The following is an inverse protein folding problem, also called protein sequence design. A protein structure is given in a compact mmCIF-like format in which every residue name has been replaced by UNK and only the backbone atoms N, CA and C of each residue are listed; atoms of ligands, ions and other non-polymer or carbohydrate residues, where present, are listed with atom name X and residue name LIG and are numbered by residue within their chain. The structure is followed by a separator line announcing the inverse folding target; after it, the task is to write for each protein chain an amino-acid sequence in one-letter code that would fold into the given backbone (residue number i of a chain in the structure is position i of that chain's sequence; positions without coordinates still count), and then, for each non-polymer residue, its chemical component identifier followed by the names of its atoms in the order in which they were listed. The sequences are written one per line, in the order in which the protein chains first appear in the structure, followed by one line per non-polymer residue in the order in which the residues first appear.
data_IF_081276250759
#
_entry.id   IF_081276250759
#
_cell.length_a   1.000
_cell.length_b   1.000
_cell.length_c   1.000
_cell.angle_alpha   90.00
_cell.angle_beta   90.00
_cell.angle_gamma   90.00
#
_symmetry.space_group_name_H-M   'P 1'
#
loop_
_entity.id
_entity.type
_entity.pdbx_description
1 polymer ?
#
# COMPACT_ATOMS: atom_id res chain seq x y z
N UNK A 1 -21.93 9.20 10.24
CA UNK A 1 -20.47 9.89 10.10
C UNK A 1 -20.20 10.60 8.70
N UNK A 2 -19.54 11.52 9.09
CA UNK A 2 -18.78 12.53 8.45
C UNK A 2 -18.37 12.12 7.67
N UNK A 3 -18.16 12.54 6.13
CA UNK A 3 -17.75 12.22 5.09
C UNK A 3 -16.63 12.95 4.69
N UNK A 4 -15.52 12.34 4.40
CA UNK A 4 -14.15 12.92 4.30
C UNK A 4 -14.45 14.13 2.78
N UNK A 5 -13.81 15.04 3.21
CA UNK A 5 -13.83 15.97 1.42
C UNK A 5 -13.03 15.33 0.94
N UNK A 6 -13.86 15.21 -0.49
CA UNK A 6 -13.16 14.30 -1.85
C UNK A 6 -11.83 14.75 -1.95
N UNK A 7 -11.51 16.50 -1.74
CA UNK A 7 -10.40 17.01 -2.10
C UNK A 7 -9.26 16.35 -0.92
N UNK A 8 -9.53 15.88 0.36
CA UNK A 8 -8.67 15.64 1.01
C UNK A 8 -8.60 14.07 0.62
N UNK A 9 -9.31 13.02 0.30
CA UNK A 9 -9.38 11.38 -0.41
C UNK A 9 -8.37 11.85 -1.23
N UNK A 10 -8.60 13.03 -2.82
CA UNK A 10 -7.73 13.01 -3.95
C UNK A 10 -6.11 13.46 -3.57
N UNK A 11 -6.10 13.98 -2.57
CA UNK A 11 -4.78 14.38 -1.97
C UNK A 11 -4.11 13.37 -1.43
N UNK A 12 -4.43 12.38 -0.71
CA UNK A 12 -3.91 11.34 -0.34
C UNK A 12 -3.25 10.47 -1.21
N UNK A 13 -5.16 10.25 -1.97
CA UNK A 13 -4.05 9.26 -3.35
C UNK A 13 -3.13 9.77 -4.21
N UNK A 14 -3.49 11.08 -4.60
CA UNK A 14 -2.08 11.71 -5.23
C UNK A 14 -0.99 11.77 -4.09
N UNK A 15 -0.59 12.15 -3.28
CA UNK A 15 0.45 11.71 -2.24
C UNK A 15 0.82 9.93 -2.04
N UNK A 16 0.28 9.20 -2.17
CA UNK A 16 0.78 7.86 -1.92
C UNK A 16 0.89 7.43 -3.32
N UNK A 17 0.35 7.70 -4.59
CA UNK A 17 0.80 7.48 -5.87
C UNK A 17 2.37 8.32 -6.21
N UNK A 18 2.60 9.61 -5.82
CA UNK A 18 3.58 9.92 -6.06
C UNK A 18 4.71 9.67 -5.39
N UNK A 19 4.52 9.81 -4.11
CA UNK A 19 5.80 8.77 -2.98
C UNK A 19 5.87 7.31 -3.75
N UNK A 20 5.46 6.42 -3.69
CA UNK A 20 5.52 5.36 -4.54
C UNK A 20 6.14 5.04 -6.01
N UNK A 21 6.15 6.51 -7.01
CA UNK A 21 6.51 6.46 -8.15
C UNK A 21 7.83 7.44 -8.11
N UNK A 22 8.18 7.96 -7.14
CA UNK A 22 9.16 8.99 -6.92
C UNK A 22 10.83 8.59 -7.47
N UNK A 23 10.74 7.36 -6.45
CA UNK A 23 12.23 6.21 -7.29
C UNK A 23 12.58 6.40 -8.74
N UNK A 24 11.52 5.09 -8.58
CA UNK A 24 11.45 5.28 -9.99
C UNK A 24 11.16 6.50 -11.49
N UNK A 25 10.73 7.73 -11.02
CA UNK A 25 10.80 8.80 -11.53
C UNK A 25 12.33 9.34 -11.91
N UNK A 26 12.98 9.16 -10.36
CA UNK A 26 14.39 9.70 -10.36
C UNK A 26 15.33 9.46 -10.82
N UNK A 27 15.25 7.65 -10.59
CA UNK A 27 15.92 6.88 -11.32
C UNK A 27 16.03 7.07 -13.38
N UNK A 28 14.69 7.14 -13.50
CA UNK A 28 14.72 7.27 -15.09
C UNK A 28 15.14 8.51 -15.77
N UNK A 29 15.40 9.63 -14.77
CA UNK A 29 16.32 10.81 -15.30
C UNK A 29 17.66 10.86 -14.99
N UNK A 30 18.02 9.49 -14.81
CA UNK A 30 19.94 9.75 -14.14
C UNK A 30 19.93 9.76 -13.06
N UNK A 31 19.40 9.80 -12.42
CA UNK A 31 19.80 10.15 -10.31
C UNK A 31 19.39 8.09 -10.40
N UNK A 32 21.30 8.32 -9.85
CA UNK A 32 21.64 7.04 -9.45
C UNK A 32 21.34 7.48 -7.60
N UNK A 33 19.93 6.12 -7.54
CA UNK A 33 19.54 6.28 -5.87
C UNK A 33 20.27 5.17 -5.16
N UNK A 34 21.37 5.13 -4.40
CA UNK A 34 21.66 3.32 -3.52
C UNK A 34 20.32 3.34 -2.72
N UNK A 35 19.06 2.50 -3.61
CA UNK A 35 18.12 2.02 -2.90
C UNK A 35 18.24 1.18 -1.61
N UNK A 36 19.78 0.34 -1.80
CA UNK A 36 19.86 -0.56 -0.68
C UNK A 36 20.31 0.10 0.43
N UNK A 37 20.93 1.35 0.87
CA UNK A 37 21.81 2.25 1.62
C UNK A 37 21.00 2.92 2.07
N UNK A 38 19.79 3.39 1.28
CA UNK A 38 19.04 4.84 2.03
C UNK A 38 17.63 4.01 2.83
N UNK A 39 17.54 4.36 4.15
CA UNK A 39 16.40 4.70 5.19
C UNK A 39 15.57 5.42 4.57
N UNK A 40 14.85 5.18 3.24
CA UNK A 40 14.16 6.13 2.41
C UNK A 40 13.04 6.00 3.09
N UNK A 41 11.92 7.73 3.19
CA UNK A 41 10.38 7.52 3.15
C UNK A 41 9.45 6.81 2.26
N UNK A 42 10.62 6.08 0.97
CA UNK A 42 9.20 5.49 0.15
C UNK A 42 9.20 4.15 0.72
N UNK A 43 9.85 3.65 1.40
CA UNK A 43 9.39 2.54 2.70
C UNK A 43 8.00 2.95 3.24
N UNK A 44 8.05 4.57 3.44
CA UNK A 44 6.93 4.61 3.78
C UNK A 44 5.68 5.08 3.46
N UNK A 45 5.53 3.88 2.07
CA UNK A 45 3.81 3.84 1.72
C UNK A 45 3.18 3.90 2.37
N UNK A 46 2.26 5.12 2.11
CA UNK A 46 0.92 5.31 2.93
C UNK A 46 -0.37 4.23 2.64
N UNK A 47 0.49 3.23 2.06
CA UNK A 47 -0.93 2.42 1.31
C UNK A 47 -1.78 1.97 2.35
N UNK A 48 -0.90 1.14 3.21
CA UNK A 48 -2.00 0.22 4.52
C UNK A 48 -2.61 1.48 5.52
N UNK A 49 -2.09 2.37 5.69
CA UNK A 49 -2.85 3.61 5.86
C UNK A 49 -3.95 3.90 4.92
N UNK A 50 -3.70 4.19 3.48
CA UNK A 50 -5.17 4.27 3.01
C UNK A 50 -6.03 3.48 2.78
N UNK A 51 -5.54 2.14 2.71
CA UNK A 51 -6.36 0.69 3.11
C UNK A 51 -7.35 0.89 4.48
N UNK A 52 -6.52 1.14 5.31
CA UNK A 52 -6.88 1.87 6.96
C UNK A 52 -8.23 2.88 6.87
N UNK A 53 -7.72 3.85 6.14
CA UNK A 53 -8.66 4.98 5.88
C UNK A 53 -10.28 4.79 5.22
N UNK A 54 -9.36 4.01 4.06
CA UNK A 54 -10.70 3.51 3.13
C UNK A 54 -12.06 2.47 3.75
N UNK A 55 -11.44 1.70 4.56
CA UNK A 55 -12.46 0.73 5.28
C UNK A 55 -13.02 1.48 6.14
N UNK A 56 -12.28 2.75 6.90
CA UNK A 56 -13.24 3.41 7.71
C UNK A 56 -14.00 4.29 7.06
N UNK A 57 -13.83 5.19 6.42
CA UNK A 57 -14.38 6.13 6.27
C UNK A 57 -15.52 6.01 4.46
N UNK A 58 -15.02 5.18 4.09
CA UNK A 58 -15.90 4.44 2.68
C UNK A 58 -17.03 3.93 3.41
N UNK A 59 -18.54 4.85 2.44
CA UNK A 59 -19.46 4.14 2.57
C UNK A 59 -19.82 2.98 2.27
N UNK A 60 -19.69 2.39 0.76
CA UNK A 60 -19.92 1.34 -0.25
C UNK A 60 -18.23 0.55 0.39
N UNK A 61 -18.73 -0.75 0.66
CA UNK A 61 -16.89 -1.48 0.93
C UNK A 61 -16.55 -2.10 -0.19
N UNK A 62 -17.40 -2.41 -1.13
CA UNK A 62 -16.68 -2.21 -2.63
C UNK A 62 -15.39 -0.59 -3.51
N UNK A 63 -16.15 0.46 -2.81
CA UNK A 63 -15.16 1.54 -2.83
C UNK A 63 -14.14 1.57 -2.16
N UNK A 64 -14.33 0.92 -0.65
CA UNK A 64 -13.31 0.43 0.64
C UNK A 64 -11.93 -0.01 -0.32
N UNK A 65 -12.43 -1.22 -0.87
CA UNK A 65 -11.48 -1.97 -1.26
C UNK A 65 -10.62 -1.47 -2.85
N UNK A 66 -11.84 -1.74 -3.55
CA UNK A 66 -10.92 -1.10 -4.82
C UNK A 66 -9.98 0.95 -4.94
N UNK A 67 -10.21 1.65 -3.89
CA UNK A 67 -9.57 2.71 -3.79
C UNK A 67 -8.23 2.34 -3.87
N UNK A 68 -7.57 1.66 -2.90
CA UNK A 68 -6.76 1.30 -2.49
C UNK A 68 -5.90 0.13 -3.79
N UNK A 69 -6.67 -0.60 -4.02
CA UNK A 69 -5.78 -1.29 -5.19
C UNK A 69 -5.94 -0.59 -6.47
N UNK A 70 -6.69 -0.14 -6.76
CA UNK A 70 -6.49 0.94 -7.76
C UNK A 70 -5.32 1.79 -8.03
N UNK A 71 -5.29 2.28 -6.76
CA UNK A 71 -4.16 2.93 -6.15
C UNK A 71 -2.77 2.06 -6.51
N UNK A 72 -2.35 0.88 -6.35
CA UNK A 72 -1.28 -0.11 -6.26
C UNK A 72 -1.55 -0.58 -8.01
N UNK A 73 -2.55 -1.08 -8.34
CA UNK A 73 -2.26 -1.43 -10.26
C UNK A 73 -1.88 -0.08 -10.42
N UNK A 74 -2.48 1.35 -10.53
CA UNK A 74 -1.64 2.04 -11.35
C UNK A 74 -0.27 2.25 -11.18
N UNK A 75 -0.17 2.19 -9.50
CA UNK A 75 1.89 2.55 -9.40
C UNK A 75 2.50 1.50 -9.89
N UNK A 76 1.68 0.21 -9.94
CA UNK A 76 2.66 -0.91 -10.69
C UNK A 76 2.66 -0.91 -12.05
N UNK A 77 1.75 -0.47 -12.85
CA UNK A 77 1.87 -0.06 -13.81
C UNK A 77 2.83 0.90 -14.18
N UNK A 78 2.67 2.28 -12.91
CA UNK A 78 4.07 3.55 -13.79
C UNK A 78 5.58 2.47 -13.26
N UNK A 79 5.80 2.01 -12.35
CA UNK A 79 6.93 0.79 -11.56
C UNK A 79 7.46 0.30 -13.04
N UNK A 80 6.58 -0.28 -13.63
CA UNK A 80 6.60 -1.21 -14.88
C UNK A 80 7.20 -0.28 -16.28
N UNK A 81 6.17 0.89 -16.33
CA UNK A 81 6.88 2.20 -17.13
C UNK A 81 8.61 2.69 -17.07
N UNK A 82 8.53 3.31 -16.00
CA UNK A 82 9.69 4.05 -15.98
C UNK A 82 10.92 3.09 -15.70
N UNK A 83 10.74 1.92 -15.24
CA UNK A 83 11.93 0.70 -14.80
C UNK A 83 12.08 0.40 -16.09
N UNK A 84 11.21 -0.01 -17.15
CA UNK A 84 11.30 -0.69 -18.41
C UNK A 84 11.13 -1.91 -18.34
N UNK A 85 11.03 -2.29 -17.43
CA UNK A 85 10.79 -3.86 -17.08
C UNK A 85 9.28 -4.23 -16.23
N UNK A 86 8.67 -5.17 -16.81
CA UNK A 86 7.56 -5.38 -15.85
C UNK A 86 7.71 -6.30 -14.90
N UNK A 87 8.76 -7.11 -14.72
CA UNK A 87 8.77 -7.91 -13.73
C UNK A 87 9.13 -6.90 -12.43
N UNK A 88 9.18 -5.77 -12.87
CA UNK A 88 9.58 -4.67 -11.04
C UNK A 88 8.55 -4.33 -10.81
N UNK A 89 6.99 -4.34 -11.79
CA UNK A 89 6.09 -4.01 -11.76
C UNK A 89 5.00 -5.14 -10.78
N UNK A 90 5.58 -6.26 -11.44
CA UNK A 90 4.65 -7.60 -11.29
C UNK A 90 5.49 -8.86 -11.13
N UNK A 91 5.64 -8.93 -9.70
CA UNK A 91 6.73 -10.46 -9.40
C UNK A 91 5.62 -11.42 -8.75
N UNK A 92 6.81 -12.24 -8.92
CA UNK A 92 5.80 -13.79 -7.86
C UNK A 92 5.13 -14.01 -6.89
N UNK A 93 5.43 -12.78 -6.19
CA UNK A 93 4.45 -12.37 -4.63
C UNK A 93 3.49 -11.01 -4.92
N UNK A 94 3.45 -10.44 -6.18
CA UNK A 94 2.17 -9.66 -6.06
C UNK A 94 1.14 -10.10 -5.77
N UNK A 95 0.67 -11.26 -6.02
CA UNK A 95 -0.92 -11.31 -5.60
C UNK A 95 -0.66 -11.63 -3.54
N UNK A 96 0.32 -12.06 -3.71
CA UNK A 96 0.47 -12.30 -1.84
C UNK A 96 0.49 -11.21 -1.40
N UNK A 97 0.82 -9.31 -1.63
CA UNK A 97 0.92 -8.35 -1.36
C UNK A 97 -0.61 -7.90 -1.64
N UNK A 98 -1.20 -8.10 -2.48
CA UNK A 98 -2.31 -7.67 -2.99
C UNK A 98 -3.70 -7.83 -2.02
N UNK A 99 -3.04 -9.72 -1.40
CA UNK A 99 -3.68 -10.12 -0.80
C UNK A 99 -3.93 -9.08 1.05
N UNK A 100 -2.70 -8.80 1.08
CA UNK A 100 -2.46 -8.01 2.40
C UNK A 100 -2.99 -7.18 2.32
N UNK A 101 -3.07 -6.15 1.30
CA UNK A 101 -4.05 -4.99 1.59
C UNK A 101 -5.20 -4.99 1.35
N UNK A 102 -5.92 -6.23 0.59
CA UNK A 102 -7.34 -6.31 0.99
C UNK A 102 -7.79 -6.96 2.41
N UNK A 103 -7.04 -7.92 3.13
CA UNK A 103 -6.82 -7.93 4.67
C UNK A 103 -6.78 -6.64 5.51
N UNK A 104 -5.95 -5.69 5.15
CA UNK A 104 -5.82 -4.11 5.92
C UNK A 104 -6.78 -3.22 5.51
N UNK A 105 -7.47 -3.67 4.72
CA UNK A 105 -8.39 -2.95 4.29
C UNK A 105 -10.07 -3.36 5.05
N UNK A 106 -10.13 -4.07 5.58
CA UNK A 106 -10.92 -5.41 6.29
C UNK A 106 -10.81 -5.32 7.41
N UNK A 107 -9.46 -4.67 8.46
CA UNK A 107 -9.33 -4.42 9.51
C UNK A 107 -9.31 -3.06 9.69
N UNK A 108 -9.66 -1.83 8.33
CA UNK A 108 -10.01 -0.36 8.63
C UNK A 108 -11.56 -0.20 8.70
N UNK A 109 -12.36 -1.62 8.00
CA UNK A 109 -13.87 -1.58 8.57
C UNK A 109 -14.18 -1.61 9.90
N UNK A 110 -13.31 -2.00 10.67
CA UNK A 110 -13.46 -2.16 12.25
C UNK A 110 -13.40 -0.97 12.72
N UNK A 111 -12.74 -0.17 12.29
CA UNK A 111 -13.08 1.30 12.85
C UNK A 111 -13.90 1.92 12.58
N UNK A 112 -15.20 1.79 11.68
CA UNK A 112 -16.67 2.17 11.58
C UNK A 112 -17.06 2.11 12.25
N UNK A 113 -17.80 3.55 12.79
CA UNK A 113 -18.01 4.30 14.81
C UNK A 113 -17.42 3.88 15.19
N UNK A 114 -16.47 3.30 15.75
CA UNK A 114 -15.63 3.72 16.71
C UNK A 114 -14.23 3.93 16.39
N UNK A 115 -14.05 4.86 16.34
CA UNK A 115 -12.22 5.95 16.19
C UNK A 115 -11.77 6.18 17.32
N UNK A 116 -11.87 5.77 18.56
CA UNK A 116 -10.33 6.22 19.48
C UNK A 116 -9.27 6.38 19.13
N UNK A 117 -8.31 6.90 19.77
CA UNK A 117 -6.76 6.53 19.19
C UNK A 117 -6.32 5.65 19.82
N UNK A 118 -6.48 4.53 21.10
CA UNK A 118 -6.29 3.01 20.97
C UNK A 118 -6.42 2.26 19.79
N UNK A 119 -7.74 2.46 19.39
CA UNK A 119 -8.41 1.37 18.18
C UNK A 119 -7.87 1.74 16.97
N UNK A 120 -7.45 3.32 16.53
CA UNK A 120 -6.74 3.28 15.69
C UNK A 120 -5.52 2.61 15.34
N UNK A 121 -4.73 3.35 16.68
CA UNK A 121 -3.30 2.67 16.79
C UNK A 121 -3.28 1.27 16.59
N UNK A 122 -4.19 0.43 17.68
CA UNK A 122 -4.04 -0.77 17.55
C UNK A 122 -4.19 -1.57 16.62
N UNK A 123 -5.65 -1.27 15.38
CA UNK A 123 -5.37 -1.60 14.28
C UNK A 123 -4.55 -1.20 12.88
N UNK A 124 -3.59 -0.18 13.29
CA UNK A 124 -2.37 0.25 12.63
C UNK A 124 -1.46 -1.01 12.96
N UNK A 125 -1.16 -0.86 14.12
CA UNK A 125 -0.34 -2.03 14.54
C UNK A 125 -0.61 -3.39 14.07
N UNK A 126 -1.79 -3.91 14.31
CA UNK A 126 -2.37 -5.39 13.51
C UNK A 126 -1.99 -5.11 11.90
N UNK A 127 -2.61 -4.35 11.24
CA UNK A 127 -2.96 -4.02 9.92
C UNK A 127 -0.87 -4.60 9.28
N UNK A 128 0.48 -3.24 9.81
CA UNK A 128 1.79 -3.96 9.51
C UNK A 128 1.60 -4.87 10.29
N UNK A 129 1.59 -5.33 11.34
CA UNK A 129 1.78 -6.90 11.52
C UNK A 129 1.41 -8.15 10.75
N UNK A 130 -0.04 -7.76 10.25
CA UNK A 130 -0.80 -8.75 9.32
C UNK A 130 -0.09 -8.81 7.85
N UNK A 131 0.37 -7.30 7.43
CA UNK A 131 1.46 -7.41 5.97
C UNK A 131 2.27 -7.77 6.29
N UNK A 132 3.35 -7.80 7.08
CA UNK A 132 4.36 -8.25 7.26
C UNK A 132 4.33 -9.69 7.56
N UNK A 133 3.64 -10.47 8.31
CA UNK A 133 3.42 -11.87 8.39
C UNK A 133 3.02 -12.25 6.95
N UNK A 134 1.92 -12.30 6.21
CA UNK A 134 1.23 -12.68 4.94
C UNK A 134 2.30 -12.17 3.81
N UNK A 135 3.20 -11.69 3.56
CA UNK A 135 4.20 -11.27 2.97
C UNK A 135 5.73 -11.79 3.13
N UNK A 136 5.63 -11.94 3.94
CA UNK A 136 7.19 -12.68 4.71
C UNK A 136 6.41 -14.18 4.43
N UNK A 137 5.41 -14.68 4.64
CA UNK A 137 5.41 -16.39 4.10
C UNK A 137 4.94 -16.30 2.99
N UNK A 138 4.89 -15.80 2.27
CA UNK A 138 4.86 -15.69 0.82
C UNK A 138 6.00 -15.47 -0.13
N UNK A 139 7.08 -15.08 0.72
CA UNK A 139 8.34 -15.23 0.17
C UNK A 139 8.67 -16.31 0.69
N UNK A 140 8.78 -16.96 1.50
CA UNK A 140 8.96 -17.99 2.50
C UNK A 140 8.46 -19.13 1.61
N UNK A 141 7.07 -19.41 0.95
CA UNK A 141 6.67 -20.44 0.06
C UNK A 141 6.65 -20.31 -1.10
N UNK A 142 7.47 -19.12 -1.96
CA UNK A 142 7.48 -19.38 -2.87
C UNK A 142 9.18 -19.04 -3.19
N UNK A 143 10.06 -19.05 -2.73
CA UNK A 143 11.36 -19.12 -3.20
C UNK A 143 12.36 -20.16 -2.98
N UNK A 144 11.84 -20.71 -1.91
CA UNK A 144 12.46 -21.78 -1.79
C UNK A 144 13.88 -21.34 -0.89
N UNK A 145 13.94 -20.08 -0.59
CA UNK A 145 15.32 -19.90 0.13
C UNK A 145 15.92 -19.95 1.41
N UNK A 146 14.65 -21.07 2.13
CA UNK A 146 14.99 -21.58 3.27
C UNK A 146 15.16 -23.04 3.29
N UNK A 147 14.99 -23.66 2.56
CA UNK A 147 15.26 -25.01 2.47
C UNK A 147 16.56 -25.34 1.68
#
# INVERSE_FOLDING_TARGET
MRRPRTWFVLAFVAYAVVVRLLPWMLRATGVELPLDRMVYPWNFVPLTVLCLFAGAHFRHHVAAYLCPLLVMVVTDIGIGLFSGSIENAFHSNTLVVYSAFVLSTSLGLLLRGRRTAWMIGGTALAAETLFFLVTNFGVWSSTGMYT
#
